data_IF_871052938507
#
_entry.id   IF_871052938507
#
_cell.length_a   1.000
_cell.length_b   1.000
_cell.length_c   1.000
_cell.angle_alpha   90.00
_cell.angle_beta   90.00
_cell.angle_gamma   90.00
#
_symmetry.space_group_name_H-M   'P 1'
#
loop_
_entity.id
_entity.type
_entity.pdbx_description
1 polymer ?
#
# COMPACT_ATOMS: atom_id res chain seq x y z
N UNK A 1 6.65 6.64 15.13
CA UNK A 1 6.77 7.34 13.37
C UNK A 1 5.43 7.92 13.72
N UNK A 2 4.03 7.44 13.26
CA UNK A 2 3.37 8.40 13.31
C UNK A 2 2.54 9.68 14.55
N UNK A 3 2.43 9.35 15.22
CA UNK A 3 2.15 10.46 16.75
C UNK A 3 3.33 11.42 16.71
N UNK A 4 4.97 11.02 16.37
CA UNK A 4 5.49 11.97 16.22
C UNK A 4 5.81 13.11 15.13
N UNK A 5 5.58 12.28 13.49
CA UNK A 5 5.33 12.95 12.10
C UNK A 5 4.07 14.19 12.77
N UNK A 6 2.70 14.24 13.43
CA UNK A 6 1.77 14.67 13.44
C UNK A 6 2.39 15.66 14.71
N UNK A 7 3.64 15.82 15.52
CA UNK A 7 3.44 16.28 16.77
C UNK A 7 4.79 17.86 15.74
N UNK A 8 5.55 17.19 15.17
CA UNK A 8 6.80 18.09 14.75
C UNK A 8 6.14 18.65 13.35
N UNK A 9 4.66 18.00 12.57
CA UNK A 9 4.35 18.64 11.49
C UNK A 9 3.81 20.51 12.36
N UNK A 10 2.66 19.81 13.31
CA UNK A 10 2.11 20.90 14.22
C UNK A 10 3.11 22.28 14.32
N UNK A 11 4.27 21.48 14.93
CA UNK A 11 4.86 22.52 15.41
C UNK A 11 5.37 23.50 14.52
N UNK A 12 6.47 22.91 13.45
CA UNK A 12 7.13 23.25 11.86
C UNK A 12 6.07 23.83 10.89
N UNK A 13 4.78 23.21 10.90
CA UNK A 13 4.18 23.85 9.49
C UNK A 13 3.15 25.18 9.50
N UNK A 14 3.22 25.32 11.20
CA UNK A 14 1.84 26.26 11.89
C UNK A 14 3.11 27.07 12.68
N UNK A 15 4.22 26.67 12.68
CA UNK A 15 4.81 27.85 13.70
C UNK A 15 4.88 27.77 14.84
N UNK A 16 4.46 27.28 16.00
CA UNK A 16 4.11 26.58 17.09
C UNK A 16 5.28 26.76 18.10
N UNK A 17 4.68 27.04 19.59
CA UNK A 17 6.44 26.28 20.31
C UNK A 17 7.64 27.55 20.07
N UNK A 18 7.31 29.00 19.37
CA UNK A 18 8.53 29.68 19.40
C UNK A 18 9.08 29.09 17.68
N UNK A 19 9.14 28.65 17.21
CA UNK A 19 9.66 28.03 15.82
C UNK A 19 9.03 28.72 14.83
N UNK A 20 9.34 29.40 13.59
CA UNK A 20 8.98 29.72 12.44
C UNK A 20 8.02 29.09 11.82
N UNK A 21 7.21 29.74 11.18
CA UNK A 21 6.30 28.89 10.34
C UNK A 21 6.87 28.29 9.45
N UNK A 22 7.08 27.43 8.60
CA UNK A 22 7.67 26.79 7.76
C UNK A 22 7.16 26.50 6.05
N UNK A 23 5.58 26.26 6.96
CA UNK A 23 4.61 25.87 5.55
C UNK A 23 5.27 24.36 5.12
N UNK A 24 5.12 24.68 4.00
CA UNK A 24 5.43 23.28 3.09
C UNK A 24 7.09 22.48 3.83
N UNK A 25 8.04 23.43 3.58
CA UNK A 25 9.39 22.97 4.23
C UNK A 25 9.30 22.32 5.39
N UNK A 26 8.71 22.55 6.36
CA UNK A 26 8.20 22.41 7.67
C UNK A 26 7.43 21.10 7.91
N UNK A 27 6.73 20.78 6.80
CA UNK A 27 6.44 19.17 6.64
C UNK A 27 7.03 18.26 6.16
N UNK A 28 7.95 18.85 5.20
CA UNK A 28 9.38 17.47 4.44
C UNK A 28 10.31 17.33 5.98
N UNK A 29 10.81 18.45 6.93
CA UNK A 29 11.80 18.21 7.67
C UNK A 29 10.95 17.36 9.04
N UNK A 30 9.59 18.03 9.45
CA UNK A 30 8.84 17.31 10.53
C UNK A 30 8.91 16.12 10.31
N UNK A 31 8.63 15.32 8.96
CA UNK A 31 8.63 14.18 8.57
C UNK A 31 9.94 13.53 8.19
N UNK A 32 10.88 13.84 8.47
CA UNK A 32 12.42 13.35 8.18
C UNK A 32 12.72 13.48 9.73
N UNK A 33 12.65 14.35 10.46
CA UNK A 33 12.53 14.21 12.01
C UNK A 33 11.74 13.33 12.63
N UNK A 34 10.68 12.73 12.18
CA UNK A 34 9.98 11.55 12.78
C UNK A 34 10.38 10.06 12.60
N UNK A 35 11.38 10.71 10.95
CA UNK A 35 11.87 9.04 10.57
C UNK A 35 13.19 8.53 11.44
N UNK A 36 13.88 10.09 11.71
CA UNK A 36 14.74 9.52 12.59
C UNK A 36 14.11 9.41 14.00
N UNK A 37 13.52 9.90 14.82
CA UNK A 37 12.93 8.89 15.90
C UNK A 37 12.68 7.87 16.22
N UNK A 38 12.04 7.59 14.88
CA UNK A 38 11.48 5.93 14.80
C UNK A 38 12.75 5.15 14.82
N UNK A 39 14.04 5.61 13.99
CA UNK A 39 14.91 4.80 14.06
C UNK A 39 15.67 5.02 15.52
N UNK A 40 16.09 5.43 15.89
CA UNK A 40 16.51 5.77 17.31
C UNK A 40 15.67 5.14 18.14
N UNK A 41 14.45 5.17 17.84
CA UNK A 41 13.53 4.41 19.00
C UNK A 41 13.48 2.48 18.78
N UNK A 42 13.61 2.20 17.18
CA UNK A 42 13.99 0.97 17.20
C UNK A 42 15.31 0.05 17.51
N UNK A 43 15.98 0.95 17.17
CA UNK A 43 18.01 0.97 17.79
C UNK A 43 17.58 0.88 19.33
N UNK A 44 17.09 1.14 20.09
CA UNK A 44 16.92 1.02 21.33
C UNK A 44 16.00 0.02 21.69
N UNK A 45 15.43 -0.07 21.52
CA UNK A 45 13.86 -1.29 21.34
C UNK A 45 14.42 -2.55 21.34
N UNK A 46 15.57 -2.71 20.25
CA UNK A 46 16.33 -3.74 19.80
C UNK A 46 17.45 -4.42 20.59
N UNK A 47 18.41 -3.24 21.47
CA UNK A 47 18.92 -3.33 22.30
C UNK A 47 18.42 -3.69 23.53
N UNK A 48 17.38 -3.21 23.86
CA UNK A 48 16.85 -3.79 25.01
C UNK A 48 16.18 -5.20 25.62
N UNK A 49 15.17 -5.68 24.21
CA UNK A 49 13.96 -6.69 24.09
C UNK A 49 14.65 -7.80 23.29
N UNK A 50 15.90 -7.58 22.23
CA UNK A 50 16.46 -8.95 21.42
C UNK A 50 17.94 -9.16 21.97
N UNK A 51 17.84 -10.23 21.74
CA UNK A 51 18.79 -11.18 22.40
C UNK A 51 19.76 -11.10 20.99
N UNK A 52 20.73 -10.23 21.01
CA UNK A 52 21.89 -9.69 20.45
C UNK A 52 22.77 -10.73 19.87
N UNK A 53 23.23 -11.45 20.70
CA UNK A 53 23.76 -12.38 20.75
C UNK A 53 23.32 -13.90 19.46
N UNK A 54 22.11 -14.19 19.85
CA UNK A 54 21.30 -15.14 19.53
C UNK A 54 21.04 -14.98 17.92
N UNK A 55 20.93 -13.43 17.60
CA UNK A 55 20.79 -13.12 16.12
C UNK A 55 21.64 -12.77 15.41
N UNK A 56 23.52 -13.06 16.12
CA UNK A 56 24.14 -12.62 15.90
C UNK A 56 24.48 -11.16 15.19
N UNK A 57 23.74 -10.41 16.04
CA UNK A 57 24.14 -8.63 15.91
C UNK A 57 25.13 -7.74 16.36
N UNK A 58 25.93 -8.73 17.38
CA UNK A 58 27.11 -8.12 17.94
C UNK A 58 28.62 -8.54 17.13
N UNK A 59 28.26 -9.48 16.37
CA UNK A 59 29.70 -9.44 15.29
C UNK A 59 28.95 -8.89 14.04
N UNK A 60 30.85 -8.48 13.42
CA UNK A 60 30.67 -7.90 12.26
C UNK A 60 29.75 -8.69 11.16
N UNK A 61 29.25 -8.46 10.91
CA UNK A 61 28.30 -9.28 9.67
C UNK A 61 29.34 -9.58 8.56
N UNK A 62 29.99 -11.30 8.04
CA UNK A 62 30.79 -11.60 7.07
C UNK A 62 30.46 -11.48 6.03
N UNK A 63 30.66 -10.59 5.03
CA UNK A 63 29.83 -10.32 3.65
C UNK A 63 30.17 -11.60 3.16
N UNK A 64 29.21 -12.19 2.42
CA UNK A 64 28.84 -13.38 1.37
C UNK A 64 28.65 -12.79 0.61
N UNK A 65 29.44 -12.34 -0.67
CA UNK A 65 28.99 -12.44 -2.35
C UNK A 65 27.57 -13.17 -2.50
N UNK A 66 27.53 -14.78 -2.07
CA UNK A 66 27.03 -15.48 -2.33
C UNK A 66 25.41 -15.08 -2.21
N UNK A 67 25.51 -15.13 -0.96
CA UNK A 67 23.99 -14.25 -0.15
C UNK A 67 23.38 -13.23 -0.97
N UNK A 68 24.22 -12.17 -0.60
CA UNK A 68 24.33 -10.78 -1.44
C UNK A 68 23.38 -11.08 -3.30
N UNK A 69 24.13 -11.61 -3.75
CA UNK A 69 23.66 -12.30 -5.24
C UNK A 69 22.62 -12.78 -5.23
N UNK A 70 22.26 -13.82 -4.00
CA UNK A 70 20.52 -14.85 -4.05
C UNK A 70 19.96 -13.04 -3.53
N UNK A 71 20.11 -12.28 -2.92
CA UNK A 71 19.15 -11.61 -2.48
C UNK A 71 18.54 -10.71 -3.40
N UNK A 72 19.54 -9.82 -4.17
CA UNK A 72 19.71 -9.02 -5.57
C UNK A 72 18.83 -9.42 -6.12
N UNK A 73 18.40 -11.11 -6.91
CA UNK A 73 17.99 -11.73 -8.20
C UNK A 73 16.47 -11.55 -7.04
N UNK A 74 16.49 -12.06 -5.87
CA UNK A 74 14.84 -12.02 -6.15
C UNK A 74 13.98 -10.72 -5.84
N UNK A 75 14.73 -9.59 -5.18
CA UNK A 75 14.73 -8.17 -4.69
C UNK A 75 14.73 -7.85 -6.24
N UNK A 76 15.51 -7.98 -7.74
CA UNK A 76 15.42 -7.31 -9.02
C UNK A 76 14.37 -7.37 -9.16
N UNK A 77 13.52 -8.62 -9.43
CA UNK A 77 12.07 -9.11 -10.19
C UNK A 77 10.86 -7.82 -9.07
N UNK A 78 10.99 -8.19 -7.60
CA UNK A 78 10.21 -7.13 -7.23
C UNK A 78 10.38 -5.75 -7.71
N UNK A 79 11.80 -5.18 -7.53
CA UNK A 79 11.66 -4.01 -7.61
C UNK A 79 11.26 -3.50 -9.35
N UNK A 80 11.22 -4.40 -10.35
CA UNK A 80 10.90 -4.55 -12.00
C UNK A 80 9.30 -4.21 -11.33
N UNK A 81 8.84 -4.92 -10.84
CA UNK A 81 7.12 -5.49 -10.62
C UNK A 81 6.53 -4.04 -10.08
N UNK A 82 7.23 -3.33 -9.19
CA UNK A 82 6.86 -2.07 -8.51
C UNK A 82 6.65 -0.97 -9.56
N UNK A 83 8.06 -1.13 -10.08
CA UNK A 83 8.42 -0.19 -11.18
C UNK A 83 6.73 0.25 -12.31
N UNK A 84 6.85 -1.28 -12.80
CA UNK A 84 5.65 -1.37 -13.63
C UNK A 84 4.68 -1.42 -13.07
N UNK A 85 4.12 -1.53 -12.01
CA UNK A 85 2.94 -0.98 -11.58
C UNK A 85 2.79 0.35 -10.81
N UNK A 86 3.34 0.84 -10.85
CA UNK A 86 4.04 2.64 -10.47
C UNK A 86 3.19 3.02 -12.00
N UNK A 87 4.15 2.77 -12.97
CA UNK A 87 4.08 3.47 -13.82
C UNK A 87 2.68 3.05 -14.55
N UNK A 88 1.78 2.08 -14.61
CA UNK A 88 0.89 1.86 -15.00
C UNK A 88 -0.41 2.41 -14.54
N UNK A 89 -0.18 2.78 -13.28
CA UNK A 89 -1.03 3.88 -12.15
C UNK A 89 -0.74 4.90 -12.93
N UNK A 90 0.37 5.60 -12.99
CA UNK A 90 0.55 7.00 -13.58
C UNK A 90 0.12 7.41 -14.87
N UNK A 91 -0.11 6.13 -15.68
CA UNK A 91 -0.49 6.23 -17.28
C UNK A 91 -1.95 6.18 -16.87
N UNK A 92 -2.69 5.55 -15.81
CA UNK A 92 -4.26 5.37 -15.93
C UNK A 92 -4.59 6.92 -15.42
N UNK A 93 -3.87 7.98 -14.61
CA UNK A 93 -4.04 9.32 -13.86
C UNK A 93 -3.95 10.37 -15.46
N UNK A 94 -2.65 10.10 -16.33
CA UNK A 94 -2.59 10.93 -16.95
C UNK A 94 -3.89 10.90 -18.20
N UNK A 95 -4.48 9.21 -18.63
CA UNK A 95 -5.65 9.34 -19.13
C UNK A 95 -6.90 9.98 -18.61
N UNK A 96 -6.73 10.02 -17.38
CA UNK A 96 -8.00 10.62 -16.38
C UNK A 96 -7.74 12.09 -16.52
N UNK A 97 -6.63 12.45 -16.31
CA UNK A 97 -6.76 14.18 -16.93
C UNK A 97 -7.10 14.78 -18.10
N UNK A 98 -6.93 13.79 -19.11
CA UNK A 98 -7.59 13.84 -20.85
C UNK A 98 -8.97 14.00 -20.57
N UNK A 99 -9.85 13.48 -19.54
CA UNK A 99 -11.11 13.39 -19.43
C UNK A 99 -11.67 15.16 -18.56
N UNK A 100 -10.44 15.79 -18.24
CA UNK A 100 -11.18 17.04 -18.02
C UNK A 100 -10.86 16.92 -16.38
N UNK A 101 -10.54 18.50 -15.95
CA UNK A 101 -10.97 18.53 -14.20
C UNK A 101 -11.34 18.09 -13.04
N UNK A 102 -12.68 17.61 -13.85
CA UNK A 102 -14.18 17.32 -13.17
C UNK A 102 -13.74 15.87 -12.99
N UNK A 103 -13.44 15.09 -14.19
CA UNK A 103 -13.12 13.43 -13.89
C UNK A 103 -12.11 13.56 -12.86
N UNK A 104 -10.78 14.15 -13.15
CA UNK A 104 -9.92 13.93 -11.73
C UNK A 104 -10.22 14.48 -10.62
N UNK A 105 -11.07 15.01 -10.50
CA UNK A 105 -11.34 15.84 -8.66
C UNK A 105 -11.78 14.45 -8.10
N UNK A 106 -12.94 14.20 -9.22
CA UNK A 106 -13.69 12.55 -8.84
C UNK A 106 -12.90 11.68 -8.61
N UNK A 107 -12.34 11.19 -9.26
CA UNK A 107 -11.18 10.30 -9.26
C UNK A 107 -10.00 10.39 -8.06
N UNK A 108 -9.75 11.41 -7.60
CA UNK A 108 -9.05 11.90 -6.76
C UNK A 108 -9.71 12.12 -5.42
N UNK A 109 -10.88 12.17 -4.92
CA UNK A 109 -11.61 12.44 -3.96
C UNK A 109 -12.02 10.78 -3.58
N UNK A 110 -12.01 9.64 -4.70
CA UNK A 110 -12.54 8.65 -4.08
C UNK A 110 -11.32 7.67 -4.30
N UNK A 111 -10.12 8.02 -5.31
CA UNK A 111 -8.92 7.31 -4.27
C UNK A 111 -8.69 7.54 -2.88
N UNK A 112 -8.67 8.67 -2.49
CA UNK A 112 -8.03 9.12 -0.92
C UNK A 112 -9.08 8.33 -0.48
N UNK A 113 -10.49 7.98 -0.18
CA UNK A 113 -11.15 7.44 0.66
C UNK A 113 -10.77 6.00 0.23
N UNK A 114 -11.02 5.35 -0.94
CA UNK A 114 -10.24 4.24 -1.71
C UNK A 114 -8.77 3.50 -0.46
N UNK A 115 -8.04 4.48 -0.28
CA UNK A 115 -6.95 4.49 0.10
C UNK A 115 -7.32 3.55 1.67
N UNK A 116 -7.98 3.91 2.35
CA UNK A 116 -7.86 2.77 4.13
C UNK A 116 -8.32 1.66 3.54
N UNK A 117 -9.54 1.21 3.08
CA UNK A 117 -10.07 -0.38 2.97
C UNK A 117 -8.21 -1.05 2.23
N UNK A 118 -7.90 -0.34 1.12
CA UNK A 118 -6.93 -0.91 0.54
C UNK A 118 -5.36 -1.17 1.58
N UNK A 119 -5.55 -0.09 2.39
CA UNK A 119 -4.14 -0.49 3.94
C UNK A 119 -5.00 -1.49 4.53
N UNK A 120 -5.82 -1.53 4.32
CA UNK A 120 -6.04 -3.10 5.33
C UNK A 120 -5.88 -4.26 4.65
N UNK A 121 -6.11 -4.58 3.40
CA UNK A 121 -5.96 -5.32 2.62
C UNK A 121 -4.33 -5.32 2.11
N UNK A 122 -4.00 -4.30 2.01
CA UNK A 122 -2.22 -4.56 1.89
C UNK A 122 -1.29 -4.99 2.80
N UNK A 123 -1.88 -4.81 4.20
CA UNK A 123 -1.46 -4.92 5.85
C UNK A 123 -1.71 -6.78 5.78
N UNK A 124 -2.70 -7.39 5.31
CA UNK A 124 -3.13 -8.39 5.55
C UNK A 124 -2.16 -9.49 4.57
N UNK A 125 -1.96 -8.74 3.36
CA UNK A 125 -1.71 -9.56 2.49
C UNK A 125 0.37 -9.19 2.51
N UNK A 126 0.66 -8.42 3.07
CA UNK A 126 2.15 -8.44 3.54
C UNK A 126 2.37 -9.04 4.62
N UNK A 127 1.23 -9.59 5.61
CA UNK A 127 1.78 -10.37 6.91
C UNK A 127 1.40 -11.37 6.31
N UNK A 128 0.24 -12.04 5.72
CA UNK A 128 0.36 -13.39 4.78
C UNK A 128 2.32 -13.85 4.00
N UNK A 129 2.49 -12.97 3.80
CA UNK A 129 3.95 -13.45 2.82
C UNK A 129 4.95 -13.49 3.68
N UNK A 130 4.54 -12.84 5.08
CA UNK A 130 5.77 -13.29 5.68
C UNK A 130 5.67 -14.68 6.55
N UNK A 131 4.20 -14.28 6.54
CA UNK A 131 4.35 -16.31 7.67
C UNK A 131 4.11 -16.92 6.18
N UNK A 132 4.08 -16.92 5.27
CA UNK A 132 4.45 -17.90 4.50
C UNK A 132 5.64 -18.13 4.08
N UNK A 133 6.45 -17.30 4.21
CA UNK A 133 7.80 -17.57 4.09
C UNK A 133 8.45 -18.28 5.43
N UNK A 134 8.02 -17.62 6.79
CA UNK A 134 8.29 -18.60 8.11
C UNK A 134 7.82 -20.15 7.57
N UNK A 135 6.96 -20.30 7.92
CA UNK A 135 5.95 -22.04 7.59
C UNK A 135 7.38 -23.05 6.30
N UNK A 136 7.33 -22.03 5.47
CA UNK A 136 8.05 -22.62 4.03
C UNK A 136 9.28 -22.98 4.93
N UNK A 137 10.02 -21.67 5.58
CA UNK A 137 11.47 -21.75 6.29
C UNK A 137 11.65 -23.21 7.01
N UNK A 138 10.53 -23.31 8.20
CA UNK A 138 10.09 -24.24 9.08
C UNK A 138 9.70 -25.49 8.30
N UNK A 139 9.56 -25.63 7.00
CA UNK A 139 9.54 -27.39 6.66
C UNK A 139 7.70 -27.46 6.59
N UNK A 140 7.17 -26.82 7.37
CA UNK A 140 5.58 -26.63 7.33
C UNK A 140 4.65 -26.57 6.43
N UNK A 141 4.56 -26.73 5.15
CA UNK A 141 4.27 -26.33 3.62
C UNK A 141 2.74 -27.18 3.73
N UNK A 142 2.73 -27.83 4.59
CA UNK A 142 0.78 -28.39 4.81
C UNK A 142 0.07 -27.28 5.57
N UNK A 143 0.59 -26.12 6.41
CA UNK A 143 -0.27 -25.01 6.71
C UNK A 143 -0.11 -23.62 6.14
N UNK A 144 0.50 -23.67 4.64
CA UNK A 144 0.50 -22.54 3.75
C UNK A 144 -0.97 -22.09 3.26
N UNK A 145 -1.94 -23.26 3.14
CA UNK A 145 -2.96 -22.89 2.23
C UNK A 145 -3.90 -22.14 3.51
N UNK A 146 -3.90 -23.30 4.80
CA UNK A 146 -4.91 -22.78 5.57
C UNK A 146 -4.47 -21.57 6.04
N UNK A 147 -3.28 -21.07 6.27
CA UNK A 147 -2.77 -19.25 6.31
C UNK A 147 -3.29 -18.70 5.54
N UNK A 148 -3.39 -18.84 4.00
CA UNK A 148 -3.85 -18.20 3.77
C UNK A 148 -5.67 -17.71 3.17
N UNK A 149 -6.09 -18.75 3.53
CA UNK A 149 -7.51 -18.77 3.55
C UNK A 149 -8.08 -17.98 4.94
N UNK A 150 -7.57 -18.45 5.90
CA UNK A 150 -7.39 -17.29 7.31
C UNK A 150 -7.20 -16.08 6.89
N UNK A 151 -6.50 -15.64 6.11
CA UNK A 151 -5.97 -13.96 5.82
C UNK A 151 -7.07 -13.47 5.16
N UNK A 152 -7.68 -14.55 3.73
CA UNK A 152 -8.59 -13.80 3.38
C UNK A 152 -9.43 -13.74 3.74
N UNK A 153 -10.13 -14.18 5.15
CA UNK A 153 -11.43 -14.21 5.99
C UNK A 153 -11.40 -13.26 6.96
N UNK A 154 -10.34 -13.32 7.78
CA UNK A 154 -10.04 -12.12 8.61
C UNK A 154 -10.24 -10.41 7.61
N UNK A 155 -9.61 -10.33 6.35
CA UNK A 155 -9.61 -9.32 5.79
C UNK A 155 -11.35 -9.18 5.58
N UNK A 156 -11.57 -10.16 4.96
CA UNK A 156 -13.08 -9.58 4.91
C UNK A 156 -14.11 -9.41 5.62
N UNK A 157 -13.76 -9.98 7.17
CA UNK A 157 -14.57 -9.82 8.16
C UNK A 157 -14.05 -8.14 8.70
N UNK A 158 -13.24 -7.33 7.75
CA UNK A 158 -12.63 -5.89 8.42
C UNK A 158 -12.92 -5.09 7.76
N UNK A 159 -12.85 -5.29 6.08
CA UNK A 159 -12.99 -4.27 4.75
C UNK A 159 -14.71 -4.92 4.54
N UNK A 160 -15.32 -5.95 4.92
CA UNK A 160 -16.65 -5.56 4.23
C UNK A 160 -17.39 -4.44 5.03
N UNK A 161 -17.68 -4.74 6.51
CA UNK A 161 -18.12 -3.84 7.33
C UNK A 161 -17.52 -2.32 7.11
N UNK A 162 -16.72 -2.08 6.67
CA UNK A 162 -16.27 -0.94 6.36
C UNK A 162 -16.57 -0.29 4.78
N UNK A 163 -16.48 -1.46 4.14
CA UNK A 163 -16.47 -0.93 2.31
C UNK A 163 -18.67 -0.56 2.64
N UNK A 164 -19.18 -1.58 3.34
CA UNK A 164 -20.69 -1.07 3.96
C UNK A 164 -20.94 -0.05 4.20
N UNK A 165 -20.33 0.66 5.04
CA UNK A 165 -20.47 1.69 6.18
C UNK A 165 -19.86 2.85 4.97
N UNK A 166 -19.60 2.73 3.92
CA UNK A 166 -19.24 3.91 2.74
C UNK A 166 -20.31 3.52 1.59
N UNK A 167 -20.55 2.52 1.40
CA UNK A 167 -21.73 2.44 0.50
C UNK A 167 -23.19 3.19 0.81
N UNK A 168 -23.18 2.71 2.48
CA UNK A 168 -24.82 3.26 3.29
C UNK A 168 -24.38 4.41 3.41
N UNK A 169 -23.21 5.18 3.96
CA UNK A 169 -23.30 6.41 4.04
C UNK A 169 -22.04 7.64 3.05
N UNK A 170 -22.50 7.25 1.73
CA UNK A 170 -21.68 8.31 1.10
C UNK A 170 -21.51 9.22 1.29
N UNK A 171 -22.76 10.49 1.22
CA UNK A 171 -22.51 11.53 1.48
C UNK A 171 -21.48 12.47 2.58
N UNK A 172 -21.82 11.80 3.55
CA UNK A 172 -21.22 11.90 4.85
C UNK A 172 -19.53 11.45 4.62
N UNK A 173 -19.24 10.15 4.37
CA UNK A 173 -17.55 9.84 3.48
C UNK A 173 -17.17 10.97 2.61
N UNK A 174 -17.84 11.35 1.99
CA UNK A 174 -16.96 11.98 0.75
C UNK A 174 -17.03 13.43 1.41
N UNK A 175 -17.96 14.07 2.38
CA UNK A 175 -18.03 15.06 3.13
C UNK A 175 -17.08 15.49 3.70
N UNK A 176 -16.29 14.59 4.24
CA UNK A 176 -14.93 14.94 4.93
C UNK A 176 -14.02 15.36 4.26
N UNK A 177 -14.01 14.84 2.80
CA UNK A 177 -13.04 15.38 1.79
C UNK A 177 -13.13 16.45 1.02
N UNK A 178 -14.38 16.61 1.02
CA UNK A 178 -14.66 18.23 0.05
C UNK A 178 -16.26 18.93 0.36
N UNK A 179 -16.31 19.61 0.33
CA UNK A 179 -17.43 20.83 1.37
C UNK A 179 -18.61 21.08 -0.65
N UNK A 180 -17.58 20.36 -1.45
CA UNK A 180 -18.88 21.44 -3.01
C UNK A 180 -19.73 20.39 -3.33
N UNK A 181 -21.39 20.57 -3.27
CA UNK A 181 -22.17 19.82 -3.34
C UNK A 181 -22.06 18.93 -4.64
N UNK A 182 -21.80 19.65 -5.53
CA UNK A 182 -21.60 18.77 -7.07
C UNK A 182 -20.99 17.61 -7.16
N UNK A 183 -19.45 17.82 -6.62
CA UNK A 183 -18.48 17.17 -6.84
C UNK A 183 -19.39 16.05 -5.96
N UNK A 184 -19.66 15.74 -4.58
CA UNK A 184 -20.03 15.03 -4.23
C UNK A 184 -21.30 13.97 -4.42
N UNK A 185 -21.96 15.13 -5.26
CA UNK A 185 -23.00 14.16 -6.30
C UNK A 185 -22.33 13.12 -7.40
N UNK A 186 -21.44 14.03 -7.82
CA UNK A 186 -20.89 13.22 -9.08
C UNK A 186 -20.05 11.96 -8.40
N UNK A 187 -19.29 11.96 -7.52
CA UNK A 187 -18.90 11.25 -6.76
C UNK A 187 -19.55 9.62 -6.01
N UNK A 188 -20.66 9.83 -5.64
CA UNK A 188 -21.35 8.35 -5.44
C UNK A 188 -21.36 7.10 -6.18
N UNK A 189 -21.87 7.67 -7.55
CA UNK A 189 -21.25 6.35 -8.75
C UNK A 189 -20.43 5.99 -8.37
N UNK A 190 -19.17 6.15 -8.88
CA UNK A 190 -18.01 6.03 -8.69
C UNK A 190 -17.88 5.30 -7.44
N UNK A 191 -17.97 5.91 -6.20
CA UNK A 191 -17.73 5.56 -5.28
C UNK A 191 -18.63 3.81 -4.66
N UNK A 192 -19.58 3.70 -5.18
CA UNK A 192 -20.52 2.58 -4.67
C UNK A 192 -19.56 1.47 -6.41
N UNK A 193 -19.39 1.53 -7.69
CA UNK A 193 -18.53 0.76 -7.68
C UNK A 193 -17.52 0.60 -7.53
N UNK A 194 -16.75 1.87 -6.89
CA UNK A 194 -15.12 1.07 -6.04
C UNK A 194 -15.78 0.15 -4.45
N UNK A 195 -16.66 0.19 -4.38
CA UNK A 195 -17.14 -0.53 -3.06
C UNK A 195 -17.27 -1.80 -3.65
N UNK A 196 -17.28 -2.49 -4.81
CA UNK A 196 -17.69 -4.38 -5.52
C UNK A 196 -15.84 -4.11 -5.57
N UNK A 197 -14.55 -3.02 -5.65
CA UNK A 197 -13.60 -3.72 -5.71
C UNK A 197 -12.99 -4.84 -4.83
N UNK A 198 -12.87 -4.35 -3.36
CA UNK A 198 -12.49 -5.34 -2.37
C UNK A 198 -12.37 -6.43 -2.34
N UNK A 199 -13.83 -7.15 -3.12
CA UNK A 199 -14.15 -8.83 -3.06
C UNK A 199 -13.83 -9.48 -3.99
N UNK A 200 -13.06 -8.73 -4.88
CA UNK A 200 -11.87 -9.32 -5.96
C UNK A 200 -10.27 -8.98 -5.52
N UNK A 201 -9.96 -7.83 -5.07
CA UNK A 201 -8.64 -7.38 -4.45
C UNK A 201 -8.32 -8.03 -3.35
N UNK A 202 -9.09 -7.82 -2.65
CA UNK A 202 -8.67 -8.70 -1.57
C UNK A 202 -7.83 -9.95 -1.55
N UNK A 203 -8.97 -10.94 -1.91
CA UNK A 203 -8.46 -12.37 -1.91
C UNK A 203 -6.90 -12.18 -3.06
N UNK A 204 -7.18 -11.48 -4.12
CA UNK A 204 -6.13 -11.59 -5.18
C UNK A 204 -4.83 -11.06 -4.58
N UNK A 205 -4.53 -10.04 -4.23
CA UNK A 205 -3.95 -9.42 -3.44
C UNK A 205 -3.03 -10.57 -2.28
N UNK A 206 -3.92 -11.00 -1.32
CA UNK A 206 -3.31 -11.72 -0.25
C UNK A 206 -2.69 -13.19 -1.29
N UNK A 207 -3.24 -13.49 -2.19
CA UNK A 207 -2.99 -14.99 -3.09
C UNK A 207 -1.19 -14.50 -3.67
N UNK A 208 -1.54 -13.34 -4.08
CA UNK A 208 -0.59 -12.90 -4.82
C UNK A 208 0.99 -12.84 -3.85
N UNK A 209 1.02 -12.07 -3.02
CA UNK A 209 1.93 -11.72 -2.00
C UNK A 209 1.96 -13.17 -1.48
N UNK A 210 0.97 -13.81 -1.28
CA UNK A 210 1.79 -15.13 -0.69
C UNK A 210 2.70 -16.12 -1.91
N UNK A 211 2.39 -15.93 -2.74
CA UNK A 211 3.18 -16.54 -4.08
C UNK A 211 4.62 -15.51 -3.91
N UNK A 212 4.87 -14.46 -3.47
CA UNK A 212 6.02 -13.49 -3.09
C UNK A 212 6.52 -14.39 -2.03
N UNK A 213 5.65 -14.34 -1.24
CA UNK A 213 6.27 -15.26 0.21
C UNK A 213 6.84 -16.22 0.28
N UNK A 214 6.57 -17.05 -1.07
CA UNK A 214 7.61 -18.57 -1.24
C UNK A 214 9.10 -18.39 -2.08
N UNK A 215 9.09 -17.17 -2.13
CA UNK A 215 10.20 -16.61 -2.47
C UNK A 215 10.27 -16.92 -4.07
N UNK A 216 9.39 -17.11 -4.43
CA UNK A 216 9.25 -16.89 -6.01
C UNK A 216 8.67 -15.89 -7.03
N UNK A 217 9.29 -14.55 -6.51
CA UNK A 217 9.16 -13.32 -7.08
C UNK A 217 9.23 -13.62 -8.61
N UNK A 218 9.64 -14.47 -9.42
CA UNK A 218 10.16 -14.26 -10.94
C UNK A 218 8.37 -14.75 -10.93
N UNK A 219 7.88 -15.79 -10.68
CA UNK A 219 6.34 -16.49 -10.92
C UNK A 219 5.61 -15.11 -10.68
N UNK A 220 5.62 -14.38 -9.61
CA UNK A 220 4.88 -13.18 -9.29
C UNK A 220 4.86 -12.25 -10.04
N UNK A 221 5.95 -11.89 -10.54
CA UNK A 221 6.42 -10.79 -11.20
C UNK A 221 5.25 -10.90 -12.99
N UNK A 222 5.68 -12.30 -13.54
CA UNK A 222 4.55 -12.87 -14.80
C UNK A 222 3.96 -12.61 -14.37
N UNK A 223 2.64 -13.06 -13.40
CA UNK A 223 1.24 -13.03 -13.53
C UNK A 223 0.73 -11.69 -13.15
N UNK A 224 1.91 -10.65 -12.53
CA UNK A 224 1.36 -9.51 -12.29
C UNK A 224 1.55 -8.92 -14.09
N UNK A 225 2.59 -8.92 -14.61
CA UNK A 225 2.75 -8.35 -16.43
C UNK A 225 1.73 -9.51 -17.03
N UNK A 226 1.07 -10.03 -16.82
CA UNK A 226 -0.29 -10.59 -17.72
C UNK A 226 -1.51 -9.42 -16.99
N UNK A 227 -1.45 -9.73 -15.64
CA UNK A 227 -2.67 -9.15 -15.26
C UNK A 227 -2.86 -7.21 -15.66
N UNK A 228 -1.17 -6.55 -15.63
CA UNK A 228 -1.24 -5.77 -15.91
C UNK A 228 -1.28 -5.02 -17.60
N UNK A 229 -1.20 -5.94 -18.69
CA UNK A 229 -1.08 -6.14 -19.69
C UNK A 229 -2.56 -6.16 -20.33
N UNK A 230 -3.60 -7.12 -19.70
CA UNK A 230 -4.14 -7.13 -20.16
C UNK A 230 -5.39 -5.64 -19.42
N UNK A 231 -5.10 -5.24 -18.21
CA UNK A 231 -5.79 -3.73 -17.54
C UNK A 231 -5.11 -2.44 -18.03
N UNK A 232 -4.02 -2.98 -18.94
CA UNK A 232 -3.75 -1.78 -20.06
C UNK A 232 -4.36 -1.82 -21.65
N UNK A 233 -4.72 -3.03 -21.81
CA UNK A 233 -5.31 -3.19 -22.68
C UNK A 233 -6.58 -2.90 -22.86
N UNK A 234 -6.94 -3.04 -21.80
CA UNK A 234 -8.90 -2.48 -21.53
C UNK A 234 -8.63 -1.18 -21.60
N UNK A 235 -7.91 -0.62 -21.11
CA UNK A 235 -7.98 1.17 -20.97
C UNK A 235 -7.59 1.60 -21.94
N UNK A 236 -6.57 1.35 -22.04
CA UNK A 236 -6.79 1.88 -23.86
C UNK A 236 -7.67 2.03 -24.94
N UNK A 237 -8.38 0.37 -24.93
CA UNK A 237 -9.31 0.34 -25.88
C UNK A 237 -10.41 1.11 -25.25
N UNK A 238 -11.06 1.18 -24.12
CA UNK A 238 -12.30 2.09 -23.46
C UNK A 238 -11.57 3.68 -23.88
N UNK A 239 -10.59 4.44 -23.56
CA UNK A 239 -10.14 5.59 -23.92
C UNK A 239 -10.38 6.08 -25.65
N UNK A 240 -9.90 4.78 -26.34
CA UNK A 240 -9.65 5.19 -28.26
C UNK A 240 -11.30 5.01 -28.64
N UNK A 241 -12.22 4.21 -28.02
CA UNK A 241 -13.74 4.12 -27.98
C UNK A 241 -14.74 4.98 -27.53
N UNK A 242 -14.39 5.82 -26.39
CA UNK A 242 -14.88 6.82 -25.56
C UNK A 242 -14.34 8.10 -25.54
N UNK A 243 -13.29 8.26 -26.63
CA UNK A 243 -12.62 9.63 -26.49
C UNK A 243 -12.77 9.69 -28.49
N UNK A 244 -13.67 11.12 -28.77
CA UNK A 244 -13.64 11.45 -30.71
C UNK A 244 -12.16 11.67 -30.73
#
# INVERSE_FOLDING_TARGET
>A
MVLSNVVFNYILVFGKFGFPALGIAGAAIGSSLAELVSVVFFILYTYRRVDLVKYGLVHPMRYSWRKLRRMLDVSFWTMIQNFISLSTWFLFFLFVEHLGERALAVTNVVRNISGIPFMVVAAFASTCSALVSNLIGAGREDMVMSTIRQHVRLTFMIVLPMVGCFALFPRVILGVYTNIPDLIAAAIPSLWVYCTTPLLIAPGNIYFQAVSGTGNTRKAFILELVTLSFYTLYTVSYTHLTLP
#
